data_IF_113085247461
#
_entry.id   IF_113085247461
#
_cell.length_a   1.000
_cell.length_b   1.000
_cell.length_c   1.000
_cell.angle_alpha   90.00
_cell.angle_beta   90.00
_cell.angle_gamma   90.00
#
_symmetry.space_group_name_H-M   'P 1'
#
loop_
_entity.id
_entity.type
_entity.pdbx_description
1 polymer ?
#
# COMPACT_ATOMS: atom_id res chain seq x y z
N UNK A 1 -30.45 5.84 -21.97
CA UNK A 1 -29.43 6.18 -23.08
C UNK A 1 -28.25 4.63 -23.42
N UNK A 2 -28.79 4.05 -24.25
CA UNK A 2 -28.12 2.43 -24.21
C UNK A 2 -26.67 2.79 -24.44
N UNK A 3 -26.33 3.63 -25.06
CA UNK A 3 -25.13 3.59 -25.55
C UNK A 3 -24.02 4.51 -24.13
N UNK A 4 -24.43 5.18 -23.15
CA UNK A 4 -23.69 5.19 -22.19
C UNK A 4 -23.35 4.14 -21.41
N UNK A 5 -24.52 3.19 -21.36
CA UNK A 5 -24.61 2.01 -20.60
C UNK A 5 -23.51 0.74 -21.17
N UNK A 6 -23.34 1.14 -22.21
CA UNK A 6 -22.70 0.01 -23.10
C UNK A 6 -21.11 0.39 -22.92
N UNK A 7 -21.22 1.43 -23.02
CA UNK A 7 -19.30 2.42 -22.53
C UNK A 7 -19.07 2.24 -20.92
N UNK A 8 -19.92 2.40 -20.42
CA UNK A 8 -19.52 2.12 -19.15
C UNK A 8 -19.74 0.36 -18.22
N UNK A 9 -20.30 -0.25 -19.31
CA UNK A 9 -20.21 -1.90 -18.94
C UNK A 9 -18.52 -2.31 -19.83
N UNK A 10 -18.33 -1.74 -20.27
CA UNK A 10 -17.36 -1.87 -21.34
C UNK A 10 -16.18 -1.55 -20.91
N UNK A 11 -15.96 0.01 -20.14
CA UNK A 11 -15.14 0.13 -19.00
C UNK A 11 -15.28 -0.62 -17.55
N UNK A 12 -15.92 -1.29 -16.82
CA UNK A 12 -16.28 -2.05 -16.13
C UNK A 12 -15.64 -3.47 -16.06
N UNK A 13 -15.43 -4.06 -16.89
CA UNK A 13 -15.01 -5.23 -17.67
C UNK A 13 -13.72 -5.47 -16.80
N UNK A 14 -12.51 -4.86 -16.77
CA UNK A 14 -11.60 -4.72 -16.02
C UNK A 14 -11.32 -5.07 -14.70
N UNK A 15 -12.38 -4.92 -14.07
CA UNK A 15 -12.62 -5.33 -12.93
C UNK A 15 -13.55 -6.29 -12.55
N UNK A 16 -12.98 -7.31 -11.18
CA UNK A 16 -13.35 -8.79 -10.70
C UNK A 16 -15.09 -8.29 -9.87
N UNK A 17 -15.05 -7.27 -9.27
CA UNK A 17 -15.76 -6.57 -8.55
C UNK A 17 -16.53 -5.09 -8.58
N UNK A 18 -17.95 -5.16 -8.88
CA UNK A 18 -18.27 -3.65 -8.77
C UNK A 18 -19.11 -3.53 -7.66
N UNK A 19 -19.07 -2.38 -7.43
CA UNK A 19 -19.38 -2.08 -5.68
C UNK A 19 -20.52 -1.17 -6.38
N UNK A 20 -21.87 -1.27 -6.10
CA UNK A 20 -22.69 0.34 -6.40
C UNK A 20 -23.68 0.64 -5.75
N UNK A 21 -23.64 1.81 -5.53
CA UNK A 21 -24.77 2.69 -4.64
C UNK A 21 -26.02 2.65 -5.62
N UNK A 22 -27.27 2.10 -4.98
CA UNK A 22 -28.84 2.43 -5.37
C UNK A 22 -29.53 3.69 -4.40
N UNK A 23 -29.96 4.49 -4.92
CA UNK A 23 -30.43 5.55 -3.99
C UNK A 23 -31.89 5.88 -4.86
N UNK A 24 -32.25 5.22 -3.41
CA UNK A 24 -33.88 5.27 -4.00
C UNK A 24 -34.82 6.15 -2.89
N UNK A 25 -34.55 6.85 -3.21
CA UNK A 25 -35.06 8.26 -2.01
C UNK A 25 -36.80 8.47 -1.98
N UNK A 26 -37.82 8.50 -1.38
CA UNK A 26 -39.01 9.04 -1.25
C UNK A 26 -39.71 10.20 -2.06
N UNK A 27 -38.49 11.14 -2.51
CA UNK A 27 -38.53 12.44 -3.04
C UNK A 27 -38.38 11.75 -5.15
N UNK A 28 -38.09 10.83 -4.56
CA UNK A 28 -37.81 10.12 -6.45
C UNK A 28 -38.41 8.67 -6.41
N UNK A 29 -39.84 8.70 -6.25
CA UNK A 29 -40.71 7.48 -6.53
C UNK A 29 -40.22 6.74 -7.87
N UNK A 30 -39.45 5.65 -7.78
CA UNK A 30 -38.92 4.49 -8.67
C UNK A 30 -40.25 4.63 -9.35
N UNK A 31 -40.74 4.81 -10.46
CA UNK A 31 -41.74 4.91 -11.32
C UNK A 31 -41.59 3.31 -12.50
N UNK A 32 -42.06 2.71 -12.73
CA UNK A 32 -41.82 1.46 -13.86
C UNK A 32 -41.06 1.74 -14.73
N UNK A 33 -40.49 2.54 -15.61
CA UNK A 33 -39.52 2.97 -16.45
C UNK A 33 -38.54 3.22 -15.76
N UNK A 34 -37.97 3.81 -14.62
CA UNK A 34 -37.09 3.68 -14.19
C UNK A 34 -36.91 2.12 -13.43
N UNK A 35 -37.50 1.95 -12.84
CA UNK A 35 -37.17 0.59 -12.30
C UNK A 35 -37.01 -0.65 -13.58
N UNK A 36 -37.46 -0.86 -14.58
CA UNK A 36 -37.07 -1.29 -15.21
C UNK A 36 -35.24 -1.17 -16.47
N UNK A 37 -35.19 0.11 -16.62
CA UNK A 37 -33.38 0.33 -16.60
C UNK A 37 -32.73 -0.19 -15.48
N UNK A 38 -32.66 0.06 -14.78
CA UNK A 38 -31.79 -0.43 -13.27
C UNK A 38 -32.17 -1.68 -13.33
N UNK A 39 -33.29 -2.57 -13.58
CA UNK A 39 -33.27 -3.56 -13.49
C UNK A 39 -32.26 -4.27 -14.84
N UNK A 40 -31.99 -3.89 -15.81
CA UNK A 40 -31.34 -4.47 -17.01
C UNK A 40 -30.08 -4.10 -16.72
N UNK A 41 -29.69 -2.29 -16.25
CA UNK A 41 -28.42 -2.27 -15.64
C UNK A 41 -27.68 -3.46 -14.78
N UNK A 42 -28.65 -3.23 -13.82
CA UNK A 42 -27.65 -4.73 -12.61
C UNK A 42 -27.87 -5.79 -13.33
N UNK A 43 -28.92 -6.31 -14.03
CA UNK A 43 -28.92 -7.84 -14.76
C UNK A 43 -27.36 -8.09 -15.60
N UNK A 44 -26.93 -6.84 -16.68
CA UNK A 44 -25.74 -6.90 -17.16
C UNK A 44 -24.83 -7.12 -16.15
N UNK A 45 -24.50 -6.14 -15.72
CA UNK A 45 -23.55 -5.85 -14.08
C UNK A 45 -23.51 -7.40 -13.76
N UNK A 46 -24.29 -8.02 -13.18
CA UNK A 46 -24.08 -9.62 -12.13
C UNK A 46 -23.87 -10.56 -13.72
N UNK A 47 -24.34 -10.20 -14.70
CA UNK A 47 -23.74 -11.36 -15.84
C UNK A 47 -22.15 -11.22 -16.08
N UNK A 48 -21.84 -9.81 -15.80
CA UNK A 48 -20.30 -9.59 -16.00
C UNK A 48 -19.39 -9.54 -15.02
N UNK A 49 -19.70 -9.31 -14.09
CA UNK A 49 -19.02 -8.98 -13.05
C UNK A 49 -19.35 -9.76 -11.55
N UNK A 50 -18.99 -9.69 -10.29
CA UNK A 50 -19.62 -10.05 -8.84
C UNK A 50 -19.79 -8.70 -8.53
N UNK A 51 -20.95 -8.62 -8.41
CA UNK A 51 -21.65 -7.17 -7.83
C UNK A 51 -22.49 -7.42 -6.50
N UNK A 52 -21.81 -6.28 -5.28
CA UNK A 52 -22.42 -6.01 -3.91
C UNK A 52 -22.60 -4.87 -4.37
N UNK A 53 -24.40 -4.64 -4.39
CA UNK A 53 -25.23 -3.40 -4.21
C UNK A 53 -25.86 -2.52 -2.88
N UNK A 54 -25.34 -1.80 -3.06
CA UNK A 54 -26.04 -1.24 -1.03
C UNK A 54 -27.25 -0.27 -1.76
N UNK A 55 -28.93 -0.92 -1.05
CA UNK A 55 -29.45 0.25 -1.55
C UNK A 55 -29.87 1.15 0.09
N UNK A 56 -30.10 2.27 -0.98
CA UNK A 56 -30.68 3.80 0.17
C UNK A 56 -31.49 3.83 -0.08
N UNK A 57 -32.23 3.27 0.43
CA UNK A 57 -34.15 3.65 0.51
C UNK A 57 -34.69 2.61 0.93
N UNK A 58 -35.85 2.84 0.65
CA UNK A 58 -37.29 2.08 1.15
C UNK A 58 -36.93 0.99 0.62
N UNK A 59 -36.99 -0.46 1.67
CA UNK A 59 -36.97 -1.63 1.55
C UNK A 59 -37.49 -2.48 0.15
N UNK A 60 -39.04 -2.51 0.49
CA UNK A 60 -40.23 -2.66 -0.33
C UNK A 60 -39.84 -2.39 -1.91
N UNK A 61 -38.85 -1.19 -2.34
CA UNK A 61 -38.82 -1.03 -3.85
C UNK A 61 -37.87 -1.88 -4.38
N UNK A 62 -37.54 -2.79 -3.97
CA UNK A 62 -36.37 -4.11 -3.89
C UNK A 62 -36.85 -4.70 -5.02
N UNK A 63 -38.51 -5.49 -4.47
CA UNK A 63 -39.63 -5.58 -5.01
C UNK A 63 -39.43 -5.82 -6.57
N UNK A 64 -39.19 -4.27 -7.03
CA UNK A 64 -39.04 -4.10 -8.45
C UNK A 64 -38.11 -4.45 -9.52
N UNK A 65 -37.00 -4.64 -8.71
CA UNK A 65 -35.62 -4.88 -9.14
C UNK A 65 -35.22 -6.38 -8.98
N UNK A 66 -35.78 -7.00 -9.85
CA UNK A 66 -35.94 -8.91 -9.65
C UNK A 66 -34.23 -9.12 -9.81
N UNK A 67 -33.32 -8.35 -10.59
CA UNK A 67 -31.80 -8.53 -10.97
C UNK A 67 -31.24 -8.77 -9.49
N UNK A 68 -31.58 -7.73 -8.66
CA UNK A 68 -30.75 -7.62 -7.09
C UNK A 68 -30.45 -8.80 -6.20
N UNK A 69 -31.92 -9.87 -6.91
CA UNK A 69 -31.91 -11.00 -6.11
C UNK A 69 -30.45 -11.81 -6.63
N UNK A 70 -29.71 -11.57 -7.98
CA UNK A 70 -28.74 -12.46 -8.20
C UNK A 70 -27.02 -11.92 -8.22
N UNK A 71 -27.06 -10.64 -7.68
CA UNK A 71 -26.10 -9.83 -6.83
C UNK A 71 -25.23 -10.54 -6.13
N UNK A 72 -23.78 -10.65 -5.85
CA UNK A 72 -22.87 -11.05 -5.22
C UNK A 72 -23.13 -10.75 -3.54
N UNK A 73 -23.89 -9.51 -3.22
CA UNK A 73 -24.06 -9.44 -2.29
C UNK A 73 -25.70 -8.10 -2.66
N UNK A 74 -26.41 -7.91 -1.23
CA UNK A 74 -27.39 -6.90 -1.40
C UNK A 74 -27.26 -6.68 0.07
N UNK A 75 -26.75 -5.37 0.07
CA UNK A 75 -27.08 -4.28 1.71
C UNK A 75 -27.72 -3.33 1.99
N UNK A 76 -28.72 -3.87 2.56
CA UNK A 76 -30.16 -2.53 2.73
C UNK A 76 -29.81 -1.35 3.96
N UNK A 77 -29.76 -0.56 3.42
CA UNK A 77 -29.17 0.79 4.59
C UNK A 77 -30.54 1.99 4.81
N UNK A 78 -31.23 1.52 4.12
CA UNK A 78 -32.48 2.23 4.37
C UNK A 78 -32.81 3.70 4.17
N UNK A 79 -31.75 4.15 4.99
CA UNK A 79 -31.74 5.95 4.69
C UNK A 79 -30.27 6.50 3.57
N UNK A 80 -30.16 7.34 3.06
CA UNK A 80 -29.56 7.83 2.19
C UNK A 80 -28.73 9.68 3.18
N UNK A 81 -27.88 9.51 4.32
CA UNK A 81 -27.22 10.26 4.14
C UNK A 81 -25.83 9.89 4.91
N UNK A 82 -24.40 10.73 5.32
CA UNK A 82 -23.14 10.66 5.04
C UNK A 82 -23.00 9.34 5.83
N UNK A 83 -23.73 9.12 7.34
CA UNK A 83 -23.19 8.16 7.82
C UNK A 83 -23.82 6.38 7.60
N UNK A 84 -24.72 6.34 7.01
CA UNK A 84 -25.30 5.24 6.52
C UNK A 84 -24.62 4.98 4.81
N UNK A 85 -24.34 5.75 4.26
CA UNK A 85 -22.72 5.34 3.39
C UNK A 85 -21.62 4.83 3.83
N UNK A 86 -21.00 5.90 4.67
CA UNK A 86 -20.13 5.48 5.62
C UNK A 86 -19.76 4.05 6.30
N UNK A 87 -21.19 3.85 7.12
CA UNK A 87 -21.04 2.71 7.76
C UNK A 87 -20.96 1.13 6.44
N UNK A 88 -22.23 1.42 5.20
CA UNK A 88 -21.92 1.05 4.60
C UNK A 88 -20.76 0.26 3.78
N UNK A 89 -20.42 1.25 3.88
CA UNK A 89 -18.74 1.45 3.12
C UNK A 89 -18.08 0.20 4.22
N UNK A 90 -17.99 0.61 5.52
CA UNK A 90 -17.24 -0.59 6.57
C UNK A 90 -17.79 -1.66 6.41
N UNK A 91 -18.07 -1.49 6.49
CA UNK A 91 -19.05 -2.97 7.02
C UNK A 91 -18.70 -3.89 5.49
N UNK A 92 -18.74 -3.39 3.72
CA UNK A 92 -18.49 -4.28 2.77
C UNK A 92 -17.07 -4.35 2.71
N UNK A 93 -16.20 -3.40 3.55
CA UNK A 93 -14.83 -3.53 3.55
C UNK A 93 -14.34 -4.10 4.95
N UNK A 94 -15.63 -4.90 5.64
CA UNK A 94 -15.44 -6.06 7.01
C UNK A 94 -14.08 -4.76 8.49
N UNK A 95 -14.25 -3.56 7.79
CA UNK A 95 -14.14 -2.92 9.51
C UNK A 95 -14.74 -2.89 10.37
N UNK A 96 -16.69 -3.17 10.11
CA UNK A 96 -17.73 -3.40 11.28
C UNK A 96 -17.97 -5.16 10.41
N UNK A 97 -18.43 -5.32 12.01
CA UNK A 97 -19.81 -6.68 11.38
C UNK A 97 -20.71 -6.55 11.21
N UNK A 98 -21.58 -6.97 10.36
CA UNK A 98 -23.00 -7.21 9.77
C UNK A 98 -23.85 -8.08 10.70
N UNK A 99 -24.90 -7.44 11.69
CA UNK A 99 -25.48 -7.88 12.14
C UNK A 99 -27.29 -7.94 12.06
N UNK A 100 -27.51 -6.85 10.93
CA UNK A 100 -28.91 -6.72 10.77
C UNK A 100 -29.65 -7.79 10.50
N UNK A 101 -30.77 -7.45 10.81
CA UNK A 101 -31.98 -8.64 10.53
C UNK A 101 -33.40 -7.23 9.91
N UNK A 102 -33.65 -7.84 9.14
CA UNK A 102 -34.87 -7.20 8.56
C UNK A 102 -36.21 -7.06 9.48
N UNK A 103 -36.22 -5.97 9.81
CA UNK A 103 -37.76 -5.71 10.69
C UNK A 103 -39.00 -5.94 9.99
N UNK A 104 -38.93 -6.17 8.59
CA UNK A 104 -40.02 -6.57 7.52
C UNK A 104 -40.01 -7.49 6.71
N UNK A 105 -41.79 -8.12 6.43
CA UNK A 105 -41.22 -8.64 5.33
C UNK A 105 -41.32 -8.38 3.92
N UNK A 106 -40.26 -8.35 3.20
CA UNK A 106 -40.21 -7.31 1.69
C UNK A 106 -40.64 -8.95 0.85
N UNK A 107 -39.99 -10.06 0.43
CA UNK A 107 -41.14 -11.44 -0.17
C UNK A 107 -40.74 -12.44 0.57
N UNK A 108 -40.85 -13.45 -0.36
CA UNK A 108 -40.73 -15.09 0.29
C UNK A 108 -39.34 -14.89 0.44
N UNK A 109 -38.49 -14.63 -0.57
CA UNK A 109 -36.79 -14.51 -0.30
C UNK A 109 -36.37 -14.15 1.08
N UNK A 110 -37.65 -12.53 1.00
CA UNK A 110 -36.56 -11.74 2.32
C UNK A 110 -37.46 -11.70 3.47
N UNK A 111 -37.82 -12.27 4.32
CA UNK A 111 -38.85 -12.28 5.52
C UNK A 111 -38.07 -11.44 6.40
N UNK A 112 -39.26 -11.33 7.18
CA UNK A 112 -39.10 -10.49 8.50
C UNK A 112 -37.64 -11.45 9.36
N UNK A 113 -36.69 -10.98 10.14
CA UNK A 113 -35.70 -11.53 10.91
C UNK A 113 -34.38 -12.53 9.96
N UNK A 114 -34.72 -11.74 8.61
CA UNK A 114 -33.45 -12.55 7.47
C UNK A 114 -32.33 -11.79 7.75
N UNK A 115 -31.52 -12.12 7.52
CA UNK A 115 -30.20 -10.95 7.38
C UNK A 115 -29.01 -12.15 7.54
N UNK A 116 -27.82 -12.04 7.22
CA UNK A 116 -26.54 -12.40 6.97
C UNK A 116 -25.84 -11.91 8.52
N UNK A 117 -24.71 -12.64 8.90
CA UNK A 117 -23.83 -11.87 9.81
C UNK A 117 -22.50 -12.43 9.02
N UNK A 118 -21.69 -11.05 9.19
CA UNK A 118 -20.49 -10.98 8.44
C UNK A 118 -19.76 -10.39 9.34
N UNK A 119 -18.22 -10.84 8.87
CA UNK A 119 -17.27 -10.70 10.74
C UNK A 119 -16.49 -9.57 10.40
N UNK A 120 -16.57 -8.48 11.19
CA UNK A 120 -16.13 -7.19 11.31
C UNK A 120 -14.61 -7.38 12.03
N UNK A 121 -14.31 -5.97 12.47
CA UNK A 121 -12.53 -6.16 12.71
C UNK A 121 -11.77 -6.84 11.44
N UNK A 122 -11.76 -7.30 10.67
CA UNK A 122 -11.06 -7.34 9.05
C UNK A 122 -10.14 -6.50 8.74
N UNK A 123 -10.52 -5.29 8.78
CA UNK A 123 -10.00 -3.89 8.97
C UNK A 123 -9.92 -2.71 9.94
N UNK A 124 -9.26 -2.19 9.79
CA UNK A 124 -9.51 -0.62 10.69
C UNK A 124 -11.29 -0.37 10.50
N UNK A 125 -11.50 0.07 11.69
CA UNK A 125 -12.64 0.54 10.97
C UNK A 125 -12.99 2.36 11.68
N UNK A 126 -13.44 3.41 11.53
CA UNK A 126 -13.52 4.44 11.71
C UNK A 126 -14.81 5.00 12.57
N UNK A 127 -14.09 5.33 13.34
CA UNK A 127 -14.65 5.53 14.81
C UNK A 127 -14.60 7.09 15.36
N UNK A 128 -15.34 7.47 16.80
CA UNK A 128 -15.02 8.73 17.27
C UNK A 128 -14.21 8.26 18.54
N UNK A 129 -12.86 9.15 18.57
CA UNK A 129 -12.18 9.34 19.22
C UNK A 129 -12.74 8.89 21.00
N UNK A 130 -14.18 9.41 21.13
CA UNK A 130 -14.38 8.82 23.04
C UNK A 130 -14.71 7.62 22.71
N UNK A 131 -15.09 6.82 21.73
CA UNK A 131 -15.24 5.37 21.77
C UNK A 131 -14.09 4.60 21.95
N UNK A 132 -13.08 5.06 22.17
CA UNK A 132 -11.59 4.66 22.18
C UNK A 132 -11.19 4.89 23.34
N UNK A 133 -11.83 5.88 24.19
CA UNK A 133 -11.01 6.21 25.56
C UNK A 133 -10.35 7.67 25.75
N UNK A 134 -10.24 8.41 24.29
CA UNK A 134 -9.67 9.73 23.65
C UNK A 134 -11.08 10.77 23.78
N UNK A 135 -10.03 12.06 24.40
CA UNK A 135 -11.03 13.18 23.74
C UNK A 135 -10.57 13.66 22.77
N UNK A 136 -11.51 13.31 21.83
CA UNK A 136 -11.48 14.31 20.20
C UNK A 136 -10.74 15.61 20.10
N UNK A 137 -11.59 16.89 21.68
CA UNK A 137 -10.91 18.28 21.28
C UNK A 137 -9.73 18.14 21.44
N UNK A 138 -9.01 17.43 22.56
CA UNK A 138 -7.52 17.16 22.99
C UNK A 138 -6.94 16.69 21.97
N UNK A 139 -7.43 15.59 21.41
CA UNK A 139 -6.38 14.32 19.93
C UNK A 139 -6.28 15.79 18.72
N UNK A 140 -7.11 16.47 18.57
CA UNK A 140 -7.08 17.19 17.33
C UNK A 140 -6.23 18.30 17.83
N UNK A 141 -6.51 19.42 18.88
CA UNK A 141 -5.50 20.47 19.30
C UNK A 141 -4.51 20.17 19.78
N UNK A 142 -3.80 18.88 19.85
CA UNK A 142 -2.64 18.34 19.79
C UNK A 142 -1.35 18.09 18.50
N UNK A 143 -2.22 17.50 17.53
CA UNK A 143 -2.20 16.91 16.50
C UNK A 143 -1.72 18.16 15.59
N UNK A 144 -2.84 18.71 15.22
CA UNK A 144 -2.80 19.80 14.79
C UNK A 144 -1.91 21.00 15.27
N UNK A 145 -1.29 21.16 16.24
CA UNK A 145 -0.39 22.10 16.93
C UNK A 145 1.18 21.71 16.45
N UNK A 146 1.26 19.85 16.93
CA UNK A 146 2.38 19.58 16.26
C UNK A 146 2.93 19.93 15.19
N UNK A 147 1.71 19.31 14.03
CA UNK A 147 1.69 19.47 12.60
C UNK A 147 1.87 21.13 11.88
N UNK A 148 1.20 21.63 12.20
CA UNK A 148 1.52 23.21 12.14
C UNK A 148 2.63 24.23 12.54
N UNK A 149 3.19 23.52 13.53
CA UNK A 149 4.53 23.75 14.16
C UNK A 149 5.42 23.30 13.36
N UNK A 150 6.04 21.95 13.25
CA UNK A 150 6.63 21.28 11.79
C UNK A 150 6.75 22.22 10.73
N UNK A 151 5.60 22.85 10.32
CA UNK A 151 5.45 23.45 8.95
C UNK A 151 5.71 24.79 8.90
N UNK A 152 5.27 25.44 9.92
CA UNK A 152 5.81 26.83 10.40
C UNK A 152 7.33 26.96 10.18
N UNK A 153 8.06 25.69 10.79
CA UNK A 153 9.26 26.05 11.27
C UNK A 153 10.29 25.14 10.04
N UNK A 154 9.45 24.84 8.92
CA UNK A 154 9.78 24.50 7.83
C UNK A 154 10.50 23.09 8.09
N UNK A 155 10.00 22.50 8.62
CA UNK A 155 11.05 20.93 9.18
C UNK A 155 10.20 19.98 7.75
N UNK A 156 9.52 20.37 7.31
CA UNK A 156 8.40 19.28 6.34
C UNK A 156 7.20 20.31 5.72
N UNK A 157 6.99 20.33 4.27
CA UNK A 157 5.82 21.35 3.51
C UNK A 157 4.73 20.41 4.04
N UNK A 158 4.29 19.78 4.31
CA UNK A 158 3.26 18.97 4.63
C UNK A 158 2.93 17.63 5.22
N UNK A 159 2.15 16.80 5.33
CA UNK A 159 2.23 15.66 6.09
C UNK A 159 0.43 14.92 5.99
N UNK A 160 0.74 13.83 6.33
CA UNK A 160 -1.01 13.26 6.57
C UNK A 160 -0.57 12.26 8.02
N UNK A 161 -1.84 12.17 8.92
CA UNK A 161 -1.19 11.79 9.91
C UNK A 161 -2.87 11.32 10.28
N UNK A 162 -2.16 9.60 10.70
CA UNK A 162 -3.45 8.75 10.75
C UNK A 162 -3.46 8.40 12.60
N UNK A 163 -4.09 8.53 12.90
CA UNK A 163 -4.75 7.75 14.76
C UNK A 163 -5.63 6.38 14.80
N UNK A 164 -4.55 5.39 14.94
CA UNK A 164 -5.76 4.36 15.18
C UNK A 164 -5.28 3.58 17.09
N UNK A 165 -6.65 3.44 17.47
CA UNK A 165 -6.57 2.98 18.84
C UNK A 165 -7.46 1.75 18.75
N UNK A 166 -7.72 0.60 19.44
CA UNK A 166 -8.54 -0.38 19.43
C UNK A 166 -8.92 -1.08 18.02
N UNK A 167 -8.40 -1.30 17.13
CA UNK A 167 -8.83 -1.24 15.48
C UNK A 167 -9.84 -0.18 15.19
N UNK A 168 -9.63 0.90 15.59
CA UNK A 168 -10.39 2.10 15.30
C UNK A 168 -9.49 3.33 14.44
N UNK A 169 -9.58 3.80 14.16
CA UNK A 169 -9.10 4.93 13.26
C UNK A 169 -10.15 6.35 13.82
N UNK A 170 -9.31 6.71 14.39
CA UNK A 170 -9.78 7.69 15.33
C UNK A 170 -9.16 9.17 15.44
N UNK A 171 -8.56 9.89 14.24
CA UNK A 171 -8.44 10.69 13.71
C UNK A 171 -7.43 10.40 12.48
N UNK A 172 -7.75 11.19 11.16
CA UNK A 172 -7.22 10.93 10.11
C UNK A 172 -7.36 12.30 9.78
N UNK A 173 -6.14 13.40 8.94
CA UNK A 173 -6.53 14.07 8.60
C UNK A 173 -4.62 15.11 8.02
N UNK A 174 -4.54 15.58 6.66
CA UNK A 174 -3.72 16.17 5.83
C UNK A 174 -3.65 17.44 6.40
N UNK A 175 -2.01 17.73 6.32
CA UNK A 175 -1.78 19.80 6.09
C UNK A 175 -1.28 19.50 5.47
N UNK A 176 -0.89 21.01 5.17
CA UNK A 176 0.10 21.21 4.12
C UNK A 176 0.02 21.08 2.67
N UNK A 177 1.49 20.91 2.12
CA UNK A 177 1.78 21.11 0.81
C UNK A 177 2.42 19.67 0.30
N UNK A 178 2.37 19.37 -0.85
CA UNK A 178 3.72 18.47 -0.96
C UNK A 178 5.18 18.92 -1.04
N UNK A 179 5.33 20.74 -1.42
CA UNK A 179 6.24 21.05 -1.29
C UNK A 179 6.15 22.45 -0.69
N UNK A 180 7.54 22.83 -0.74
CA UNK A 180 7.23 24.74 -0.35
C UNK A 180 6.88 25.70 -1.33
N UNK A 181 6.99 25.06 -2.41
CA UNK A 181 5.86 26.24 -3.49
C UNK A 181 4.50 26.04 -3.27
N UNK A 182 3.93 25.50 -2.46
CA UNK A 182 2.23 25.34 -1.72
C UNK A 182 1.48 25.65 -2.98
N UNK A 183 1.51 24.42 -4.18
CA UNK A 183 1.09 24.43 -5.03
C UNK A 183 -0.03 23.84 -4.97
N UNK A 184 0.43 22.00 -4.69
CA UNK A 184 -0.06 20.64 -4.54
C UNK A 184 -0.84 20.56 -3.31
N UNK A 185 -1.71 20.60 -2.27
CA UNK A 185 -2.05 20.54 -1.26
C UNK A 185 -1.62 18.98 -0.84
N UNK A 186 -1.36 18.52 0.39
CA UNK A 186 -1.63 17.35 0.82
C UNK A 186 -3.28 16.39 0.38
N UNK A 187 -3.29 15.17 0.38
CA UNK A 187 -4.42 14.91 0.62
C UNK A 187 -4.82 13.16 0.89
N UNK A 188 -5.67 12.42 1.20
CA UNK A 188 -5.51 11.44 1.98
C UNK A 188 -5.66 10.25 0.83
N UNK A 189 -5.38 10.54 -0.21
CA UNK A 189 -4.90 9.76 -1.78
C UNK A 189 -3.65 10.07 -2.24
N UNK A 190 -2.70 10.70 -1.60
CA UNK A 190 -1.11 10.94 -1.60
C UNK A 190 -0.65 9.55 -0.96
N UNK A 191 0.51 9.66 -1.96
CA UNK A 191 1.48 8.19 -1.74
C UNK A 191 2.49 8.53 -1.31
N UNK A 192 3.19 8.13 -0.22
CA UNK A 192 4.86 8.45 -0.05
C UNK A 192 5.57 7.28 -0.27
N UNK A 193 7.01 7.51 -0.52
CA UNK A 193 8.04 6.83 0.04
C UNK A 193 8.10 5.96 1.56
N UNK A 194 7.72 4.79 1.53
CA UNK A 194 7.78 4.10 2.71
C UNK A 194 9.34 3.90 3.40
N UNK A 195 10.80 4.09 2.68
CA UNK A 195 11.75 4.04 2.92
C UNK A 195 12.02 3.14 3.88
N UNK A 196 12.67 2.62 5.21
CA UNK A 196 12.57 1.77 6.13
C UNK A 196 11.30 0.68 6.71
N UNK A 197 10.21 1.45 6.07
CA UNK A 197 8.73 0.55 6.66
C UNK A 197 8.92 -0.33 5.81
N UNK A 198 9.47 -0.41 4.90
CA UNK A 198 9.40 -1.40 3.43
C UNK A 198 10.08 -2.34 4.00
N UNK A 199 11.16 -2.67 5.46
CA UNK A 199 11.23 -3.44 6.10
C UNK A 199 10.59 -4.97 6.40
N UNK A 200 9.75 -4.33 7.14
CA UNK A 200 8.22 -4.63 7.91
C UNK A 200 7.10 -5.12 7.44
N UNK A 201 7.15 -3.88 6.02
CA UNK A 201 5.77 -3.87 5.16
C UNK A 201 6.13 -4.54 4.38
N UNK A 202 7.35 -5.25 3.09
CA UNK A 202 7.62 -6.18 2.72
C UNK A 202 8.37 -7.05 2.66
N UNK A 203 9.70 -6.75 3.42
CA UNK A 203 10.92 -8.07 3.05
C UNK A 203 10.45 -9.20 4.17
N UNK A 204 10.00 -8.33 5.54
CA UNK A 204 9.61 -9.36 6.68
C UNK A 204 8.92 -10.71 6.53
N UNK A 205 7.55 -9.80 5.69
CA UNK A 205 6.22 -10.40 5.44
C UNK A 205 6.40 -11.72 4.29
N UNK A 206 7.26 -11.20 3.40
CA UNK A 206 7.81 -12.60 2.31
C UNK A 206 8.44 -13.59 3.05
N UNK A 207 9.60 -13.17 3.74
CA UNK A 207 10.15 -14.15 4.77
C UNK A 207 9.03 -14.94 5.86
N UNK A 208 8.01 -14.44 6.43
CA UNK A 208 7.14 -14.98 7.18
C UNK A 208 6.17 -16.11 6.42
N UNK A 209 6.33 -16.01 5.02
CA UNK A 209 5.40 -16.35 4.29
C UNK A 209 6.42 -17.87 3.96
N UNK A 210 7.53 -17.60 3.35
CA UNK A 210 8.47 -18.83 2.97
C UNK A 210 8.51 -19.59 4.52
N UNK A 211 8.44 -19.04 5.58
CA UNK A 211 8.80 -19.56 6.96
C UNK A 211 7.78 -20.89 7.07
N UNK A 212 6.28 -19.94 6.60
CA UNK A 212 5.14 -21.01 6.85
C UNK A 212 5.23 -22.29 6.13
N UNK A 213 5.50 -22.26 4.86
CA UNK A 213 5.78 -22.94 3.67
C UNK A 213 7.19 -23.57 4.12
N UNK A 214 7.78 -23.97 4.96
CA UNK A 214 9.28 -24.58 5.28
C UNK A 214 10.18 -24.81 4.49
N UNK A 215 10.17 -23.33 4.00
CA UNK A 215 11.24 -23.05 2.80
C UNK A 215 12.30 -22.31 3.40
N UNK A 216 11.83 -21.59 4.40
CA UNK A 216 13.14 -20.50 5.14
C UNK A 216 12.56 -20.83 6.99
N UNK A 217 14.42 -20.89 7.60
CA UNK A 217 14.04 -20.77 8.76
C UNK A 217 15.60 -19.67 9.50
N UNK A 218 14.99 -18.94 10.12
CA UNK A 218 15.83 -17.78 10.68
C UNK A 218 16.78 -18.10 11.24
N UNK A 219 16.57 -19.51 11.94
CA UNK A 219 18.14 -20.06 12.97
C UNK A 219 19.25 -20.71 11.81
N UNK A 220 18.51 -21.05 10.26
CA UNK A 220 19.61 -21.25 9.50
C UNK A 220 21.00 -20.05 9.19
N UNK A 221 21.68 -20.07 9.30
CA UNK A 221 23.14 -19.28 8.56
C UNK A 221 22.95 -18.74 7.11
N UNK A 222 23.43 -17.42 6.90
CA UNK A 222 23.23 -17.04 5.04
C UNK A 222 23.74 -17.43 4.48
N UNK A 223 25.14 -18.32 4.77
CA UNK A 223 25.52 -19.47 3.70
C UNK A 223 25.23 -20.41 3.40
N UNK A 224 23.67 -21.06 3.85
CA UNK A 224 23.18 -22.18 3.03
C UNK A 224 21.71 -21.30 2.60
N UNK A 225 21.59 -20.50 2.50
CA UNK A 225 20.59 -19.77 1.86
C UNK A 225 21.49 -18.93 0.51
N UNK A 226 22.46 -18.33 0.52
CA UNK A 226 23.53 -17.67 -0.53
C UNK A 226 24.81 -18.21 -0.42
N UNK A 227 24.87 -19.63 -0.94
CA UNK A 227 26.53 -20.12 -1.04
C UNK A 227 27.46 -19.43 -1.90
N UNK A 228 27.67 -17.81 -2.09
CA UNK A 228 28.34 -17.12 -2.60
C UNK A 228 29.17 -16.48 -1.38
N UNK A 229 28.28 -16.19 -0.37
CA UNK A 229 28.53 -15.76 1.12
C UNK A 229 29.25 -16.88 1.77
N UNK A 230 30.00 -17.68 1.69
CA UNK A 230 30.56 -19.16 2.18
C UNK A 230 32.13 -18.35 2.46
N UNK A 231 32.52 -18.03 1.79
CA UNK A 231 33.90 -17.47 1.68
C UNK A 231 34.05 -15.94 2.64
N UNK A 232 33.25 -15.30 2.95
CA UNK A 232 33.04 -14.29 3.59
C UNK A 232 32.98 -14.34 4.82
N UNK A 233 33.46 -13.13 5.87
CA UNK A 233 32.96 -13.19 7.20
C UNK A 233 31.08 -13.21 7.85
N UNK A 234 30.57 -13.74 6.82
CA UNK A 234 29.20 -13.35 6.98
C UNK A 234 28.40 -14.60 6.91
N UNK A 235 29.36 -15.53 6.40
CA UNK A 235 29.17 -16.73 6.48
C UNK A 235 28.49 -17.41 7.26
N UNK A 236 28.75 -17.37 8.43
CA UNK A 236 28.45 -17.99 9.83
C UNK A 236 26.84 -17.49 10.51
N UNK A 237 26.97 -16.13 9.98
CA UNK A 237 25.81 -15.45 10.79
C UNK A 237 24.59 -15.58 10.69
N UNK A 238 23.76 -15.98 11.77
CA UNK A 238 22.03 -16.37 11.63
C UNK A 238 21.58 -15.53 10.90
N UNK A 239 20.37 -15.72 10.34
CA UNK A 239 19.22 -14.64 9.70
C UNK A 239 18.63 -14.23 10.80
N UNK A 240 18.19 -14.69 12.11
CA UNK A 240 17.69 -14.25 13.48
C UNK A 240 18.37 -13.19 13.87
N UNK A 241 19.90 -13.32 13.87
CA UNK A 241 20.56 -12.40 14.49
C UNK A 241 20.70 -11.30 13.33
N UNK A 242 20.38 -11.49 12.19
CA UNK A 242 20.80 -10.48 10.94
C UNK A 242 19.64 -9.27 10.98
N UNK A 243 18.14 -10.05 10.96
CA UNK A 243 17.09 -9.66 11.03
C UNK A 243 16.70 -8.82 12.46
N UNK A 244 17.21 -8.94 13.54
CA UNK A 244 17.37 -8.21 14.78
C UNK A 244 18.12 -7.70 14.97
N UNK A 245 18.89 -7.22 13.93
CA UNK A 245 20.41 -6.45 14.27
C UNK A 245 21.42 -6.26 15.27
N UNK A 246 21.29 -7.78 15.61
CA UNK A 246 22.43 -8.13 16.48
C UNK A 246 23.49 -9.09 15.62
N UNK A 247 23.70 -9.15 14.40
CA UNK A 247 24.94 -9.78 14.01
C UNK A 247 25.97 -8.96 14.00
N UNK A 248 26.25 -8.03 14.16
CA UNK A 248 27.10 -7.17 14.35
C UNK A 248 27.95 -6.63 12.66
N UNK A 249 26.83 -6.29 12.26
CA UNK A 249 27.11 -5.37 10.88
C UNK A 249 27.08 -4.51 11.10
N UNK A 250 27.96 -3.23 10.37
CA UNK A 250 27.84 -2.18 10.15
C UNK A 250 26.51 -1.65 10.12
N UNK A 251 25.90 -0.18 10.20
CA UNK A 251 24.59 0.27 9.97
C UNK A 251 24.39 0.18 8.87
N UNK A 252 25.22 1.34 7.46
CA UNK A 252 24.93 1.66 6.17
C UNK A 252 26.62 1.29 5.52
N UNK A 253 26.60 1.36 4.13
CA UNK A 253 27.73 1.31 3.41
C UNK A 253 27.29 2.47 2.32
N UNK A 254 27.95 3.70 2.44
CA UNK A 254 27.50 5.27 1.11
C UNK A 254 27.53 4.08 0.22
N UNK A 255 27.87 3.46 -0.80
CA UNK A 255 27.84 3.20 -1.77
C UNK A 255 27.87 4.20 -3.51
N UNK A 256 26.89 5.06 -3.01
CA UNK A 256 26.36 6.14 -4.01
C UNK A 256 27.87 7.07 -4.11
N UNK A 257 28.86 7.16 -2.81
CA UNK A 257 30.21 8.22 -3.16
C UNK A 257 31.47 7.26 -3.56
N UNK A 258 31.18 6.16 -4.00
CA UNK A 258 31.99 5.10 -4.72
C UNK A 258 32.02 5.49 -6.71
N UNK A 259 30.34 6.26 -6.68
CA UNK A 259 30.63 6.67 -8.43
C UNK A 259 30.79 8.10 -8.31
N UNK A 260 31.18 9.01 -7.88
CA UNK A 260 31.30 10.26 -7.32
C UNK A 260 33.06 10.68 -7.39
N UNK A 261 33.00 11.40 -8.39
CA UNK A 261 34.87 12.11 -8.47
C UNK A 261 34.74 13.42 -7.09
N UNK A 262 35.31 13.59 -6.85
CA UNK A 262 36.07 14.73 -5.44
C UNK A 262 35.29 15.65 -6.44
N UNK A 263 35.27 16.44 -7.32
CA UNK A 263 34.62 17.31 -7.85
C UNK A 263 33.08 17.48 -7.86
N UNK A 264 32.36 16.52 -7.16
CA UNK A 264 30.96 16.47 -7.26
C UNK A 264 30.39 15.80 -9.34
N UNK A 265 31.24 15.49 -10.24
CA UNK A 265 31.22 14.91 -11.54
C UNK A 265 31.09 13.19 -11.21
N UNK A 266 30.37 12.55 -11.70
CA UNK A 266 29.80 11.38 -12.06
C UNK A 266 31.14 10.50 -12.22
N UNK A 267 31.66 9.29 -11.82
CA UNK A 267 32.62 8.39 -12.74
C UNK A 267 32.18 7.92 -13.84
N UNK A 268 33.44 7.77 -15.07
CA UNK A 268 32.58 7.55 -16.32
C UNK A 268 32.24 6.17 -16.58
N UNK A 269 31.42 5.62 -17.11
CA UNK A 269 30.35 4.46 -17.40
C UNK A 269 29.57 4.03 -16.15
N UNK A 270 29.39 5.03 -15.35
CA UNK A 270 28.27 4.38 -13.94
C UNK A 270 26.73 4.64 -14.48
N UNK A 271 26.93 5.91 -14.74
CA UNK A 271 25.71 6.24 -14.90
C UNK A 271 25.51 7.00 -16.71
N UNK A 272 24.26 6.66 -16.99
CA UNK A 272 23.45 7.36 -18.26
C UNK A 272 22.34 7.86 -18.04
N UNK A 273 21.95 8.84 -18.93
CA UNK A 273 20.61 9.81 -19.47
C UNK A 273 19.54 8.94 -19.84
N UNK A 274 20.38 7.90 -21.10
CA UNK A 274 19.43 7.22 -21.54
C UNK A 274 19.22 5.64 -20.84
N UNK A 275 18.13 5.44 -20.99
CA UNK A 275 17.84 3.64 -20.74
C UNK A 275 18.59 2.84 -21.55
N UNK A 276 18.78 1.81 -21.40
CA UNK A 276 19.31 1.06 -22.29
C UNK A 276 20.01 -0.76 -21.44
N UNK A 277 19.61 -1.75 -22.53
CA UNK A 277 20.46 -3.00 -21.80
C UNK A 277 21.59 -3.19 -20.90
N UNK A 278 22.34 -2.26 -21.27
CA UNK A 278 24.03 -1.66 -20.37
C UNK A 278 23.85 -1.10 -19.14
N UNK A 279 22.28 -0.09 -19.19
CA UNK A 279 22.31 0.69 -17.73
C UNK A 279 20.63 0.58 -17.31
N UNK A 280 19.98 -0.48 -16.81
CA UNK A 280 18.78 -1.05 -17.11
C UNK A 280 18.04 -0.52 -16.08
N UNK A 281 18.81 0.14 -15.12
CA UNK A 281 18.37 0.50 -13.60
C UNK A 281 17.63 1.97 -13.57
N UNK A 282 16.88 2.10 -13.30
CA UNK A 282 16.31 3.67 -12.82
C UNK A 282 17.04 4.15 -11.40
N UNK A 283 17.61 5.20 -10.99
CA UNK A 283 17.81 5.82 -10.34
C UNK A 283 17.20 7.24 -9.70
N UNK A 284 16.94 7.94 -10.69
CA UNK A 284 15.86 9.13 -10.61
C UNK A 284 15.65 9.40 -11.99
N UNK A 285 14.92 10.22 -11.76
CA UNK A 285 14.05 10.86 -13.79
C UNK A 285 15.24 11.10 -14.39
N UNK A 286 15.31 10.74 -15.54
CA UNK A 286 16.59 10.50 -16.40
C UNK A 286 17.78 10.28 -16.19
N UNK A 287 18.09 9.24 -14.99
CA UNK A 287 19.23 8.82 -14.54
C UNK A 287 19.14 7.46 -14.12
N UNK A 288 20.08 6.72 -15.18
CA UNK A 288 20.26 5.01 -15.07
C UNK A 288 21.50 4.45 -14.54
N UNK A 289 21.85 3.39 -13.77
CA UNK A 289 23.04 2.91 -13.79
C UNK A 289 23.31 1.66 -14.43
N UNK A 290 24.76 1.28 -14.50
CA UNK A 290 25.28 0.51 -15.56
C UNK A 290 24.64 -0.91 -14.45
N UNK A 291 24.62 -2.07 -14.92
CA UNK A 291 23.76 -3.15 -14.63
C UNK A 291 24.81 -4.20 -13.74
N UNK A 292 26.08 -4.21 -14.05
CA UNK A 292 26.99 -4.53 -12.99
C UNK A 292 27.13 -3.83 -11.74
N UNK A 293 26.38 -2.67 -11.53
CA UNK A 293 26.76 -2.04 -9.77
C UNK A 293 25.84 -2.74 -8.57
N UNK A 294 25.21 -3.65 -9.09
CA UNK A 294 24.63 -4.21 -8.06
C UNK A 294 25.45 -5.46 -7.32
N UNK A 295 26.38 -6.22 -8.51
CA UNK A 295 27.29 -6.78 -7.92
C UNK A 295 28.67 -6.56 -7.38
N UNK A 296 29.05 -5.14 -7.63
CA UNK A 296 29.57 -4.10 -6.95
C UNK A 296 28.98 -3.79 -5.13
N UNK A 297 27.84 -3.59 -5.47
CA UNK A 297 27.37 -3.49 -4.02
C UNK A 297 27.33 -4.78 -3.05
N UNK A 298 27.16 -5.83 -3.86
CA UNK A 298 27.30 -7.19 -2.84
C UNK A 298 28.90 -7.60 -2.30
N UNK A 299 29.61 -7.23 -3.47
CA UNK A 299 31.42 -7.29 -3.27
C UNK A 299 31.85 -6.66 -1.55
N UNK A 300 30.95 -5.12 -1.70
CA UNK A 300 31.27 -4.30 -0.65
C UNK A 300 30.41 -4.66 0.71
N UNK A 301 29.58 -4.75 0.84
CA UNK A 301 28.49 -5.86 1.97
C UNK A 301 29.76 -6.93 2.16
N UNK A 302 30.05 -8.19 1.28
CA UNK A 302 31.15 -9.10 1.51
C UNK A 302 32.15 -8.98 2.05
N UNK A 303 32.60 -7.97 1.66
CA UNK A 303 34.03 -7.29 2.28
C UNK A 303 34.13 -6.25 4.36
N UNK A 304 32.26 -5.99 3.82
CA UNK A 304 32.49 -5.29 4.92
C UNK A 304 32.97 -5.82 6.48
N UNK A 305 32.94 -4.62 7.33
CA UNK A 305 33.43 -5.61 8.77
C UNK A 305 32.51 -5.61 9.56
N UNK A 306 32.68 -7.21 10.45
CA UNK A 306 31.73 -7.95 11.18
C UNK A 306 32.10 -7.38 12.49
N UNK A 307 31.62 -7.05 13.63
CA UNK A 307 31.90 -6.87 14.78
C UNK A 307 31.52 -8.49 15.61
N UNK A 308 32.54 -8.59 16.47
CA UNK A 308 32.49 -9.96 17.35
C UNK A 308 31.58 -10.04 18.20
N UNK A 309 30.61 -8.11 18.66
CA UNK A 309 30.08 -8.07 19.70
C UNK A 309 28.51 -7.62 19.12
N UNK A 310 27.78 -9.26 20.09
CA UNK A 310 26.27 -9.18 19.46
C UNK A 310 25.54 -7.62 20.12
N UNK A 311 26.01 -6.59 19.85
CA UNK A 311 25.05 -5.31 20.24
C UNK A 311 23.73 -5.29 19.32
N UNK A 312 22.98 -4.64 19.85
CA UNK A 312 21.95 -3.86 18.64
C UNK A 312 22.89 -2.94 17.92
N UNK A 313 22.61 -3.28 16.78
CA UNK A 313 23.35 -1.74 16.00
C UNK A 313 22.26 -1.97 14.45
N UNK A 314 21.29 -0.97 14.35
CA UNK A 314 20.43 -1.11 12.86
C UNK A 314 21.26 -1.08 11.87
N UNK A 315 20.66 -2.11 10.96
CA UNK A 315 22.31 -2.33 9.31
C UNK A 315 20.68 -2.46 8.62
N UNK A 316 20.91 -1.40 7.81
CA UNK A 316 20.58 -2.08 5.99
C UNK A 316 20.85 -3.04 5.40
N UNK A 317 22.00 -3.47 5.82
CA UNK A 317 22.73 -4.79 5.05
C UNK A 317 21.95 -5.59 4.77
N UNK A 318 21.47 -6.37 6.05
CA UNK A 318 20.45 -7.53 5.76
C UNK A 318 19.56 -7.59 4.87
N UNK A 319 18.93 -6.48 5.20
CA UNK A 319 17.24 -6.25 3.97
C UNK A 319 17.86 -6.19 2.82
N UNK A 320 19.21 -5.69 2.33
CA UNK A 320 19.63 -5.40 0.85
C UNK A 320 20.01 -6.85 0.48
N UNK A 321 20.18 -7.68 1.02
CA UNK A 321 20.07 -9.31 1.09
C UNK A 321 19.18 -9.99 0.59
N UNK A 322 18.28 -9.74 2.03
CA UNK A 322 16.67 -10.78 1.68
C UNK A 322 15.82 -10.74 0.47
N UNK A 323 15.75 -9.94 0.10
CA UNK A 323 15.77 -10.29 -1.76
C UNK A 323 15.90 -11.36 -2.41
N UNK A 324 17.47 -11.46 -2.26
CA UNK A 324 18.17 -12.85 -3.16
C UNK A 324 17.38 -14.11 -2.46
N UNK A 325 17.23 -13.77 -1.37
CA UNK A 325 17.16 -15.04 -0.07
C UNK A 325 15.76 -15.31 -0.81
N UNK A 326 14.60 -14.46 -0.71
CA UNK A 326 13.14 -14.59 -1.04
C UNK A 326 12.97 -15.35 -2.82
N UNK A 327 13.53 -14.48 -3.50
CA UNK A 327 13.54 -14.51 -5.27
C UNK A 327 14.48 -16.37 -5.46
N UNK A 328 15.69 -16.88 -4.29
CA UNK A 328 15.99 -17.99 -4.38
C UNK A 328 15.27 -19.51 -3.83
N UNK A 329 14.40 -19.02 -3.04
CA UNK A 329 13.51 -20.15 -2.45
C UNK A 329 12.15 -20.07 -3.09
N UNK A 330 11.56 -19.04 -3.46
CA UNK A 330 10.27 -18.60 -4.11
C UNK A 330 10.49 -18.77 -5.76
N UNK A 331 11.63 -18.65 -6.40
CA UNK A 331 11.56 -19.25 -7.63
C UNK A 331 10.76 -18.20 -8.52
N UNK A 332 10.63 -16.78 -7.78
CA UNK A 332 9.20 -15.30 -8.44
C UNK A 332 10.02 -14.26 -8.01
N UNK A 333 9.95 -13.26 -8.54
CA UNK A 333 10.78 -11.70 -8.11
C UNK A 333 9.96 -11.44 -6.72
N UNK A 334 11.19 -11.15 -5.98
CA UNK A 334 10.10 -10.85 -4.56
C UNK A 334 9.18 -9.81 -4.40
N UNK A 335 9.45 -9.12 -5.16
CA UNK A 335 8.03 -7.77 -5.10
C UNK A 335 7.36 -8.76 -5.73
N UNK A 336 6.93 -9.18 -6.30
CA UNK A 336 5.94 -10.17 -7.01
C UNK A 336 5.25 -10.70 -5.97
N UNK A 337 6.05 -11.72 -5.58
CA UNK A 337 5.30 -12.57 -4.15
C UNK A 337 4.87 -11.90 -3.22
N UNK A 338 5.18 -10.32 -2.89
CA UNK A 338 5.01 -9.41 -1.81
C UNK A 338 3.19 -8.82 -2.38
N UNK A 339 3.66 -8.07 -3.23
CA UNK A 339 2.29 -8.54 -4.23
C UNK A 339 0.84 -9.45 -4.10
N UNK A 340 1.46 -9.97 -4.46
CA UNK A 340 0.51 -11.01 -5.14
C UNK A 340 0.15 -12.12 -3.45
N UNK A 341 0.56 -12.09 -2.90
CA UNK A 341 0.51 -12.98 -1.89
C UNK A 341 0.54 -12.50 -0.26
N UNK A 342 0.74 -10.77 -0.49
CA UNK A 342 0.41 -10.15 0.89
C UNK A 342 -0.73 -9.08 0.44
N UNK A 343 -0.06 -8.16 0.15
CA UNK A 343 -0.84 -7.08 -0.43
C UNK A 343 -2.13 -7.13 -1.12
N UNK A 344 -2.46 -7.78 -2.29
CA UNK A 344 -3.81 -8.32 -2.59
C UNK A 344 -4.94 -9.20 -1.57
N UNK A 345 -4.03 -9.76 -1.35
CA UNK A 345 -5.03 -10.38 -0.11
C UNK A 345 -5.70 -9.46 1.57
N UNK A 346 -4.73 -8.58 1.42
CA UNK A 346 -4.86 -7.88 2.37
C UNK A 346 -6.01 -7.06 2.35
N UNK A 347 -5.86 -6.27 0.82
CA UNK A 347 -6.37 -5.33 0.32
C UNK A 347 -5.71 -3.90 0.05
N UNK A 348 -4.78 -4.07 0.04
CA UNK A 348 -3.62 -2.85 0.23
C UNK A 348 -2.72 -2.96 -0.95
N UNK A 349 -3.91 -2.20 -2.04
CA UNK A 349 -3.64 -2.56 -3.76
C UNK A 349 -2.69 -1.26 -3.83
N UNK A 350 -3.04 -0.12 -3.00
CA UNK A 350 -2.14 1.14 -3.47
C UNK A 350 -0.23 1.42 -2.75
N UNK A 351 -0.13 0.14 -1.93
CA UNK A 351 0.99 -0.05 -1.92
C UNK A 351 1.97 -1.24 -3.31
N UNK A 352 3.19 -0.56 -3.45
CA UNK A 352 3.76 -0.73 -4.76
C UNK A 352 5.15 0.13 -4.78
N UNK A 353 6.34 -0.89 -5.89
CA UNK A 353 7.50 0.01 -5.80
C UNK A 353 7.49 0.43 -7.36
N UNK A 354 7.89 1.05 -7.12
CA UNK A 354 8.09 2.23 -8.55
C UNK A 354 7.01 2.88 -9.06
N UNK A 355 6.30 3.74 -8.27
CA UNK A 355 4.76 3.85 -8.70
C UNK A 355 4.66 4.19 -10.12
N UNK A 356 4.95 5.35 -10.41
CA UNK A 356 5.00 5.88 -11.51
C UNK A 356 4.75 5.19 -13.31
N UNK A 357 4.76 3.73 -12.88
CA UNK A 357 4.33 2.80 -14.21
C UNK A 357 2.59 2.70 -13.60
N UNK A 358 2.34 2.77 -12.51
CA UNK A 358 0.52 2.95 -11.99
C UNK A 358 0.01 3.82 -11.38
N UNK A 359 0.41 4.97 -11.22
CA UNK A 359 -0.42 6.21 -10.36
C UNK A 359 0.33 7.55 -11.33
N UNK A 360 -0.40 8.77 -11.33
CA UNK A 360 -0.41 9.87 -11.58
C UNK A 360 0.70 10.42 -10.80
N UNK A 361 1.51 11.30 -11.12
CA UNK A 361 3.05 11.99 -10.56
C UNK A 361 1.78 12.73 -9.38
N UNK A 362 0.39 13.47 -9.52
CA UNK A 362 -0.03 14.25 -9.07
C UNK A 362 -0.55 13.66 -7.45
N UNK A 363 -0.46 12.09 -7.63
CA UNK A 363 -0.59 11.31 -6.49
C UNK A 363 0.50 10.82 -5.49
N UNK A 364 1.55 10.99 -6.18
CA UNK A 364 2.78 10.86 -5.53
C UNK A 364 3.70 12.10 -5.03
N UNK A 365 3.96 12.27 -3.60
CA UNK A 365 4.44 12.95 -2.79
C UNK A 365 6.18 13.41 -3.43
N UNK A 366 6.54 14.22 -3.57
CA UNK A 366 8.65 14.49 -3.80
C UNK A 366 8.97 14.12 -1.82
N UNK A 367 10.14 13.61 -1.84
CA UNK A 367 10.51 13.05 -1.00
C UNK A 367 11.64 14.43 -0.71
N UNK A 368 12.28 14.74 -1.07
CA UNK A 368 13.19 16.03 -1.07
C UNK A 368 13.80 16.36 -2.35
N UNK A 369 15.40 17.23 -2.49
CA UNK A 369 15.88 17.87 -3.61
C UNK A 369 17.36 17.61 -3.15
N UNK A 370 17.99 16.02 -4.01
CA UNK A 370 19.51 15.82 -3.49
C UNK A 370 19.97 16.42 -4.50
N UNK A 371 20.86 17.12 -3.13
CA UNK A 371 21.76 17.85 -3.68
C UNK A 371 23.11 17.53 -3.88
N UNK A 372 23.08 16.46 -3.11
CA UNK A 372 24.77 15.28 -3.04
C UNK A 372 25.35 14.25 -4.19
N UNK A 373 23.94 13.39 -4.38
CA UNK A 373 24.42 12.54 -5.45
C UNK A 373 23.49 13.09 -6.41
N UNK A 374 22.44 12.77 -6.93
CA UNK A 374 21.39 13.21 -8.12
C UNK A 374 21.00 14.22 -8.22
N UNK A 375 21.34 15.62 -7.94
CA UNK A 375 21.42 16.76 -8.05
C UNK A 375 19.68 17.30 -8.59
N UNK A 376 18.43 16.29 -7.80
CA UNK A 376 17.17 17.06 -8.68
C UNK A 376 16.19 16.23 -7.17
N UNK A 377 15.15 16.75 -7.52
CA UNK A 377 14.19 16.40 -6.87
C UNK A 377 13.75 15.00 -7.11
N UNK A 378 13.66 14.19 -6.16
CA UNK A 378 13.33 13.02 -5.85
C UNK A 378 11.66 12.72 -5.58
N UNK A 379 11.39 12.59 -7.15
CA UNK A 379 9.49 11.96 -6.90
C UNK A 379 9.54 11.37 -7.72
N UNK A 380 8.51 10.13 -6.90
CA UNK A 380 8.21 8.50 -7.87
C UNK A 380 9.48 7.88 -7.94
N UNK A 381 10.45 8.04 -7.27
CA UNK A 381 11.94 7.29 -7.08
C UNK A 381 12.29 7.20 -5.88
N UNK A 382 13.16 6.12 -5.40
CA UNK A 382 13.25 5.57 -3.55
C UNK A 382 13.99 6.78 -3.29
N UNK A 383 13.79 7.32 -2.50
CA UNK A 383 14.60 8.52 -1.42
C UNK A 383 16.06 8.09 -1.09
N UNK A 384 15.88 6.47 -0.86
CA UNK A 384 17.18 6.16 -0.31
C UNK A 384 18.20 5.63 -1.54
N UNK A 385 19.62 6.59 -1.17
CA UNK A 385 20.29 6.04 -2.60
C UNK A 385 21.15 4.53 -2.65
N UNK A 386 21.27 3.97 -1.69
CA UNK A 386 21.53 2.65 -1.94
C UNK A 386 20.27 1.54 -2.36
N UNK A 387 18.94 2.12 -2.46
CA UNK A 387 18.01 1.21 -2.74
C UNK A 387 17.81 1.77 -3.91
N UNK A 388 17.76 3.19 -4.78
CA UNK A 388 17.79 3.33 -5.80
C UNK A 388 19.09 3.33 -6.89
N UNK A 389 20.22 2.94 -5.99
CA UNK A 389 20.98 1.76 -6.99
C UNK A 389 20.56 0.59 -7.23
N UNK A 390 20.31 0.09 -6.59
CA UNK A 390 19.46 -0.80 -7.11
C UNK A 390 17.97 -1.44 -7.79
N UNK A 391 18.00 -0.16 -8.08
CA UNK A 391 16.54 0.46 -9.40
C UNK A 391 15.38 0.50 -8.35
N UNK A 392 15.97 1.25 -7.10
CA UNK A 392 14.33 1.29 -6.59
C UNK A 392 13.50 0.29 -6.22
N UNK A 393 13.90 -0.98 -5.96
CA UNK A 393 13.47 -2.35 -5.58
C UNK A 393 14.61 -2.86 -4.64
N UNK A 394 14.17 -2.56 -3.65
CA UNK A 394 14.88 -2.54 -2.24
C UNK A 394 14.45 -3.29 -0.81
N UNK A 395 15.09 -4.47 -0.52
CA UNK A 395 14.14 -5.23 0.63
C UNK A 395 14.74 -3.92 2.24
N UNK A 396 15.44 -2.82 1.73
CA UNK A 396 15.72 -2.22 3.33
C UNK A 396 14.51 -0.80 2.90
N UNK A 397 14.82 -0.46 1.46
CA UNK A 397 13.63 0.95 1.79
C UNK A 397 13.08 0.87 0.02
N UNK A 398 12.10 0.99 -0.61
CA UNK A 398 11.24 1.43 -1.92
C UNK A 398 9.59 1.76 -1.48
#
# INVERSE_FOLDING_TARGET
>A
NDKNISTLLDNLKRYDMIIAGIYATDRIPLNYTVADSLNLLVKKLNNQNKCIISWFGNPYLINKIDALSNSSGLLLAYQNNIFTEDLSAQLIFGGIEGKGKLPVTINNKYRVGYGLITPGNIRLKYGLPENAGVSSAKLESKIDSIANSGISAKAYPGCEIIVARKGTVIFHKCYGYHTYENKTPVTENDMYDLASVTKVSAATPALMILDSEDLFSPDEKLSNYLPEFKRSNKSELLLRDMLAHQAGLVAWIPFWKETVKKNGKFKPRTFSHEYSSRYPLTVANGLYIHKNYREKIFREIKKSPVSNEKKYLYSDLTFIIVPDIIEKLSGQKWYELVTDSIYRKIGAFDICFNPWSKYPPERVVPTEYDSLFRKQLIHGTVHDEGAAMLGGISGHAG
#
